data_IF_229260746258
#
_entry.id   IF_229260746258
#
_cell.length_a   1.000
_cell.length_b   1.000
_cell.length_c   1.000
_cell.angle_alpha   90.00
_cell.angle_beta   90.00
_cell.angle_gamma   90.00
#
_symmetry.space_group_name_H-M   'P 1'
#
loop_
_entity.id
_entity.type
_entity.pdbx_description
1 polymer ?
#
# COMPACT_ATOMS: atom_id res chain seq x y z
N UNK A 1 -15.52 -3.29 34.86
CA UNK A 1 -14.30 -3.45 35.03
C UNK A 1 -13.72 -4.43 34.20
N UNK A 2 -14.08 -3.87 32.40
CA UNK A 2 -13.78 -5.17 31.56
C UNK A 2 -13.07 -4.40 30.63
N UNK A 3 -12.70 -3.11 30.17
CA UNK A 3 -12.60 -2.06 28.65
C UNK A 3 -11.31 -1.83 28.39
N UNK A 4 -10.40 -2.05 30.04
CA UNK A 4 -9.20 -1.28 29.61
C UNK A 4 -7.83 -2.28 29.21
N UNK A 5 -7.82 -3.47 28.80
CA UNK A 5 -7.27 -4.58 28.66
C UNK A 5 -7.10 -4.79 27.42
N UNK A 6 -8.29 -5.08 26.49
CA UNK A 6 -8.94 -5.57 24.73
C UNK A 6 -8.09 -4.08 24.24
N UNK A 7 -8.64 -2.61 24.53
CA UNK A 7 -8.12 -1.80 23.46
C UNK A 7 -6.58 -1.74 23.00
N UNK A 8 -5.84 -1.60 24.40
CA UNK A 8 -4.25 -1.24 23.75
C UNK A 8 -3.61 -2.39 22.53
N UNK A 9 -4.40 -3.74 23.33
CA UNK A 9 -3.73 -4.97 22.40
C UNK A 9 -5.02 -5.07 20.76
N UNK A 10 -5.88 -4.72 21.03
CA UNK A 10 -6.42 -4.40 19.35
C UNK A 10 -5.68 -2.93 18.65
N UNK A 11 -4.93 -2.58 19.17
CA UNK A 11 -4.33 -1.31 18.41
C UNK A 11 -3.13 -1.98 18.10
N UNK A 12 -2.48 -2.67 18.77
CA UNK A 12 -1.03 -2.86 18.20
C UNK A 12 -1.39 -4.22 17.08
N UNK A 13 -2.30 -5.12 17.37
CA UNK A 13 -2.85 -5.87 16.04
C UNK A 13 -3.25 -4.64 15.08
N UNK A 14 -3.69 -3.88 15.08
CA UNK A 14 -4.19 -3.06 13.78
C UNK A 14 -2.80 -2.17 13.17
N UNK A 15 -2.04 -2.09 14.10
CA UNK A 15 -0.78 -1.30 13.89
C UNK A 15 -0.15 -2.84 12.73
N UNK A 16 0.25 -3.80 13.22
CA UNK A 16 0.70 -5.38 12.53
C UNK A 16 -0.12 -5.29 11.19
N UNK A 17 -1.11 -5.11 11.40
CA UNK A 17 -1.82 -5.38 10.18
C UNK A 17 -1.77 -4.50 8.91
N UNK A 18 -1.92 -3.00 9.33
CA UNK A 18 -1.50 -2.21 8.51
C UNK A 18 0.22 -2.26 8.01
N UNK A 19 1.44 -2.42 8.68
CA UNK A 19 2.71 -2.58 8.51
C UNK A 19 2.81 -3.96 7.76
N UNK A 20 2.31 -5.23 7.53
CA UNK A 20 2.08 -6.13 7.20
C UNK A 20 1.97 -5.80 5.77
N UNK A 21 0.34 -4.96 5.57
CA UNK A 21 0.02 -4.75 4.32
C UNK A 21 0.81 -3.94 3.85
N UNK A 22 1.56 -2.51 4.19
CA UNK A 22 2.51 -2.24 3.72
C UNK A 22 3.76 -2.41 2.93
N UNK A 23 4.21 -3.60 3.64
CA UNK A 23 5.77 -4.34 3.41
C UNK A 23 5.16 -5.30 2.15
N UNK A 24 4.02 -5.78 2.02
CA UNK A 24 3.27 -6.87 0.88
C UNK A 24 3.14 -6.30 -0.09
N UNK A 25 2.26 -4.70 -0.46
CA UNK A 25 2.39 -4.09 -1.30
C UNK A 25 3.62 -3.75 -2.09
N UNK A 26 4.76 -3.46 -1.10
CA UNK A 26 6.05 -2.81 -1.90
C UNK A 26 6.88 -4.75 -2.29
N UNK A 27 6.91 -5.38 -1.51
CA UNK A 27 7.18 -6.96 -1.87
C UNK A 27 6.46 -7.23 -3.84
N UNK A 28 5.04 -7.26 -3.59
CA UNK A 28 4.62 -7.58 -5.20
C UNK A 28 4.96 -6.29 -6.20
N UNK A 29 5.11 -5.06 -5.57
CA UNK A 29 5.65 -4.20 -6.82
C UNK A 29 7.32 -4.57 -7.54
N UNK A 30 8.04 -5.14 -6.30
CA UNK A 30 9.69 -5.57 -6.99
C UNK A 30 9.62 -7.14 -7.54
N UNK A 31 8.57 -7.73 -7.29
CA UNK A 31 8.19 -9.13 -8.15
C UNK A 31 8.70 -9.18 -9.44
N UNK A 32 9.08 -9.94 -9.60
CA UNK A 32 9.49 -10.42 -11.00
C UNK A 32 9.42 -11.59 -11.91
N UNK A 33 8.76 -12.41 -10.65
CA UNK A 33 8.47 -14.03 -11.11
C UNK A 33 7.46 -14.56 -11.41
N UNK A 34 6.79 -13.81 -12.61
CA UNK A 34 5.23 -14.21 -13.53
C UNK A 34 4.00 -14.38 -13.03
N UNK A 35 4.37 -14.50 -11.70
CA UNK A 35 2.87 -14.42 -10.69
C UNK A 35 2.02 -13.12 -11.02
N UNK A 36 0.85 -14.09 -10.61
CA UNK A 36 -0.40 -13.12 -11.26
C UNK A 36 -0.49 -11.63 -10.19
N UNK A 37 -0.10 -11.20 -9.08
CA UNK A 37 0.36 -10.39 -7.88
C UNK A 37 0.63 -9.11 -9.45
N UNK A 38 1.96 -8.93 -9.55
CA UNK A 38 2.29 -7.85 -10.69
C UNK A 38 1.51 -7.70 -11.65
N UNK A 39 0.81 -8.50 -12.33
CA UNK A 39 0.13 -8.20 -13.10
C UNK A 39 -1.62 -7.63 -12.61
N UNK A 40 -1.67 -7.66 -11.55
CA UNK A 40 -2.81 -7.20 -10.96
C UNK A 40 -2.70 -6.11 -10.94
N UNK A 41 -1.56 -5.24 -10.45
CA UNK A 41 -0.85 -3.93 -10.00
C UNK A 41 -0.55 -2.98 -11.55
N UNK A 42 0.13 -4.01 -12.60
CA UNK A 42 0.01 -3.46 -13.74
C UNK A 42 -1.14 -3.30 -14.58
N UNK A 43 -2.41 -4.14 -14.12
CA UNK A 43 -3.41 -4.14 -15.03
C UNK A 43 -4.14 -2.56 -15.38
N UNK A 44 -4.56 -2.63 -16.90
CA UNK A 44 -5.13 -1.35 -17.22
C UNK A 44 -6.98 -1.68 -17.40
N UNK A 45 -7.70 -1.35 -16.73
CA UNK A 45 -9.03 -1.47 -17.14
C UNK A 45 -9.67 -1.08 -18.76
N UNK A 46 -8.57 -0.51 -19.65
CA UNK A 46 -9.08 0.05 -20.62
C UNK A 46 -7.79 -0.21 -21.73
N UNK A 47 -8.09 -1.02 -22.94
CA UNK A 47 -7.17 -0.85 -23.87
C UNK A 47 -7.41 0.03 -25.38
N UNK A 48 -6.59 0.81 -25.00
CA UNK A 48 -6.83 2.16 -25.70
C UNK A 48 -6.16 3.47 -25.84
N UNK A 49 -6.23 4.56 -26.37
CA UNK A 49 -5.46 5.79 -26.50
C UNK A 49 -6.56 6.48 -25.29
N UNK A 50 -5.65 7.55 -24.61
CA UNK A 50 -6.93 8.42 -24.21
C UNK A 50 -5.81 10.02 -24.45
N UNK A 51 -7.27 11.07 -24.14
CA UNK A 51 -6.63 12.04 -24.75
C UNK A 51 -5.84 12.62 -24.45
N UNK A 52 -4.81 13.48 -25.07
CA UNK A 52 -4.02 14.30 -24.33
C UNK A 52 -4.24 14.70 -23.10
N UNK A 53 -3.23 15.02 -22.39
CA UNK A 53 -3.16 15.62 -20.83
C UNK A 53 -3.80 14.58 -19.40
N UNK A 54 -4.59 13.04 -20.04
CA UNK A 54 -4.89 12.48 -19.00
C UNK A 54 -4.03 10.71 -19.09
N UNK A 55 -2.65 10.44 -19.33
CA UNK A 55 -2.11 9.46 -19.59
C UNK A 55 -2.89 8.46 -18.70
N UNK A 56 -2.90 7.11 -19.10
CA UNK A 56 -3.26 5.84 -18.21
C UNK A 56 -2.21 5.59 -17.30
N UNK A 57 -2.75 6.08 -16.22
CA UNK A 57 -2.05 5.42 -14.37
C UNK A 57 -1.91 4.42 -14.22
N UNK A 58 -1.08 3.47 -14.05
CA UNK A 58 -1.55 1.85 -13.11
C UNK A 58 -1.21 1.97 -11.90
N UNK A 59 -1.92 1.13 -11.10
CA UNK A 59 -1.20 1.28 -9.20
C UNK A 59 0.33 1.13 -9.01
N UNK A 60 0.81 0.69 -10.20
CA UNK A 60 2.78 0.60 -9.98
C UNK A 60 3.02 2.07 -10.66
N UNK A 61 2.46 2.72 -10.97
CA UNK A 61 2.86 4.25 -10.86
C UNK A 61 2.26 5.02 -9.82
N UNK A 62 1.52 4.40 -9.44
CA UNK A 62 0.96 5.92 -7.85
C UNK A 62 1.98 4.69 -6.76
N UNK A 63 2.37 3.68 -6.82
CA UNK A 63 2.92 3.06 -5.86
C UNK A 63 4.50 4.16 -5.97
N UNK A 64 4.87 3.82 -7.20
CA UNK A 64 6.32 4.21 -7.63
C UNK A 64 6.77 5.89 -6.75
N UNK A 65 5.41 6.65 -8.01
CA UNK A 65 5.06 8.20 -7.37
C UNK A 65 5.69 8.80 -5.88
N UNK A 66 4.61 7.38 -4.97
CA UNK A 66 4.65 7.77 -3.71
C UNK A 66 5.77 7.23 -2.83
N UNK A 67 6.22 6.10 -2.94
CA UNK A 67 7.09 5.56 -2.54
C UNK A 67 8.61 5.69 -2.78
N UNK A 68 9.19 6.66 -4.21
CA UNK A 68 10.02 7.03 -4.14
C UNK A 68 11.73 5.87 -4.07
N UNK A 69 12.30 7.16 -3.17
CA UNK A 69 13.49 6.03 -2.66
C UNK A 69 13.15 5.43 -1.28
N UNK A 70 14.06 4.22 -1.20
CA UNK A 70 13.84 3.21 0.17
C UNK A 70 13.84 3.89 1.59
N UNK A 71 14.59 5.02 2.15
CA UNK A 71 14.62 6.09 2.78
C UNK A 71 13.03 6.80 3.18
N UNK A 72 12.51 7.30 1.80
CA UNK A 72 11.00 7.20 1.72
C UNK A 72 9.77 6.47 2.14
N UNK A 73 10.09 5.29 1.28
CA UNK A 73 9.36 3.92 1.83
C UNK A 73 9.13 4.12 3.41
N UNK A 74 10.19 3.62 4.30
CA UNK A 74 9.91 3.17 5.14
C UNK A 74 9.32 4.75 6.09
N UNK A 75 9.48 5.88 5.86
CA UNK A 75 8.91 7.35 6.16
C UNK A 75 7.50 6.67 6.12
N UNK A 76 6.98 6.66 4.86
CA UNK A 76 5.65 6.28 4.37
C UNK A 76 4.67 5.18 5.49
N UNK A 77 5.77 4.07 5.45
CA UNK A 77 4.97 3.03 6.35
C UNK A 77 4.22 3.47 7.79
N UNK A 78 5.39 4.55 8.63
CA UNK A 78 5.18 5.27 9.75
C UNK A 78 3.98 5.87 9.55
N UNK A 79 3.59 6.52 8.64
CA UNK A 79 2.41 7.71 8.28
C UNK A 79 1.40 6.97 7.86
N UNK A 80 1.66 6.03 6.55
CA UNK A 80 0.08 4.73 6.48
C UNK A 80 -0.44 3.84 7.91
N UNK A 81 0.55 3.72 9.18
CA UNK A 81 0.05 3.08 9.62
C UNK A 81 -0.51 3.64 10.59
N UNK A 82 -0.31 4.71 11.28
CA UNK A 82 -0.64 6.20 11.58
C UNK A 82 -2.09 6.28 11.23
N UNK A 83 -2.17 6.51 9.93
CA UNK A 83 -3.30 6.70 9.68
C UNK A 83 -4.66 5.51 9.79
N UNK A 84 -3.94 4.43 9.37
CA UNK A 84 -4.96 3.20 9.30
C UNK A 84 -5.49 3.08 11.13
N UNK A 85 -4.67 3.75 12.06
CA UNK A 85 -4.94 2.92 13.41
C UNK A 85 -5.41 4.32 14.13
N UNK A 86 -5.89 5.89 13.33
CA UNK A 86 -6.15 6.82 14.21
C UNK A 86 -8.31 7.20 13.36
N UNK A 87 -8.09 6.08 12.60
CA UNK A 87 -9.77 6.26 11.51
C UNK A 87 -10.36 5.09 12.74
N UNK A 88 -9.92 4.57 13.97
CA UNK A 88 -10.33 3.46 14.30
C UNK A 88 -10.52 3.85 15.74
#
# INVERSE_FOLDING_TARGET
MWRSVEEPELSDIAQRVAKLKWQWAGHIVRRRDGRWGPKVLEWQPRNGKRSVGRPPTRWTDDIKRVAGSRGIWNSLQKTYVQQWTSIG
#
